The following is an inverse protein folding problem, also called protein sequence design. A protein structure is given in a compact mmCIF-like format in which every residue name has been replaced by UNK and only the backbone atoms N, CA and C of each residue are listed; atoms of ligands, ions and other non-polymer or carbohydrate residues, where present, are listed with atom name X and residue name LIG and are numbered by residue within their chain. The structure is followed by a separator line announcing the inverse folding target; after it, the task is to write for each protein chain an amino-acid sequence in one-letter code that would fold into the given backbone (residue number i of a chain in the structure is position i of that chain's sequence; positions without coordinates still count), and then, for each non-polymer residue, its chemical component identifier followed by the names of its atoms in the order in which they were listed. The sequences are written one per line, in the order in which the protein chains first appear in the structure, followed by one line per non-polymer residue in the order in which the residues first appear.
data_IF_845290336364
#
_entry.id   IF_845290336364
#
_cell.length_a   1.000
_cell.length_b   1.000
_cell.length_c   1.000
_cell.angle_alpha   90.00
_cell.angle_beta   90.00
_cell.angle_gamma   90.00
#
_symmetry.space_group_name_H-M   'P 1'
#
loop_
_entity.id
_entity.type
_entity.pdbx_description
1 polymer ?
#
# COMPACT_ATOMS: atom_id res chain seq x y z
N UNK A 1 -16.93 8.40 28.06
CA UNK A 1 -17.54 9.56 27.96
C UNK A 1 -18.21 10.49 27.03
N UNK A 2 -19.19 11.25 27.56
CA UNK A 2 -20.01 12.04 26.47
C UNK A 2 -20.11 12.68 25.28
N UNK A 3 -20.33 12.52 24.37
CA UNK A 3 -20.03 13.54 23.58
C UNK A 3 -20.41 14.47 23.15
N UNK A 4 -19.69 15.91 22.93
CA UNK A 4 -20.20 17.48 23.14
C UNK A 4 -20.05 17.91 22.17
N UNK A 5 -20.39 17.06 20.72
CA UNK A 5 -20.98 18.09 19.09
C UNK A 5 -19.24 17.91 18.51
N UNK A 6 -18.07 16.93 18.68
CA UNK A 6 -17.28 17.22 17.97
C UNK A 6 -17.24 16.55 16.64
N UNK A 7 -18.61 16.45 16.04
CA UNK A 7 -18.64 15.89 14.59
C UNK A 7 -19.55 16.85 13.89
N UNK A 8 -20.34 17.98 14.72
CA UNK A 8 -20.74 19.46 14.34
C UNK A 8 -20.21 19.70 13.74
N UNK A 9 -19.09 20.04 13.67
CA UNK A 9 -18.09 20.77 12.52
C UNK A 9 -16.94 20.36 12.65
N UNK A 10 -16.52 20.39 11.30
CA UNK A 10 -14.89 19.42 10.79
C UNK A 10 -14.06 20.39 10.98
N UNK A 11 -12.71 20.63 11.63
CA UNK A 11 -12.31 21.82 11.79
C UNK A 11 -10.76 21.61 12.31
N UNK A 12 -10.73 20.41 12.72
CA UNK A 12 -9.49 19.91 12.63
C UNK A 12 -8.71 18.63 11.95
N UNK A 13 -7.34 18.21 11.56
CA UNK A 13 -7.16 17.43 10.88
C UNK A 13 -7.55 15.84 11.77
N UNK A 14 -7.84 15.88 13.06
CA UNK A 14 -8.36 14.36 13.61
C UNK A 14 -9.80 14.04 13.10
N UNK A 15 -10.32 15.39 13.32
CA UNK A 15 -11.54 14.95 12.57
C UNK A 15 -11.96 14.85 11.43
N UNK A 16 -11.48 15.72 10.63
CA UNK A 16 -11.36 15.02 9.38
C UNK A 16 -10.93 13.64 8.83
N UNK A 17 -10.04 13.29 9.13
CA UNK A 17 -9.27 12.10 9.53
C UNK A 17 -10.29 10.90 9.69
N UNK A 18 -10.82 10.92 10.66
CA UNK A 18 -11.53 10.09 11.21
C UNK A 18 -13.48 9.63 10.42
N UNK A 19 -13.65 11.04 10.07
CA UNK A 19 -14.45 11.11 9.05
C UNK A 19 -14.73 10.36 8.01
N UNK A 20 -13.34 10.59 7.09
CA UNK A 20 -12.83 9.81 6.08
C UNK A 20 -12.71 8.11 6.42
N UNK A 21 -12.13 8.05 7.68
CA UNK A 21 -12.01 6.93 7.58
C UNK A 21 -13.40 5.40 8.24
N UNK A 22 -14.49 6.58 8.74
CA UNK A 22 -15.78 6.08 9.09
C UNK A 22 -16.74 6.29 7.94
N UNK A 23 -16.64 6.89 6.60
CA UNK A 23 -16.98 6.77 5.22
C UNK A 23 -16.56 5.21 4.67
N UNK A 24 -15.35 5.17 4.85
CA UNK A 24 -14.46 3.61 4.46
C UNK A 24 -14.94 2.27 5.24
N UNK A 25 -14.48 2.60 6.68
CA UNK A 25 -14.92 0.71 7.16
C UNK A 25 -15.31 1.35 8.48
N UNK A 26 -16.41 2.36 8.66
CA UNK A 26 -17.14 2.68 10.03
C UNK A 26 -18.23 2.34 9.55
N UNK A 27 -19.39 2.54 10.44
CA UNK A 27 -21.05 2.22 10.06
C UNK A 27 -21.56 2.81 11.43
N UNK A 28 -23.06 3.41 10.95
CA UNK A 28 -24.02 4.15 11.49
C UNK A 28 -25.19 3.07 11.22
N UNK A 29 -26.23 2.99 12.56
CA UNK A 29 -26.90 2.25 12.18
C UNK A 29 -28.55 2.57 13.22
N UNK A 30 -29.42 2.44 12.61
CA UNK A 30 -30.69 3.23 12.99
C UNK A 30 -31.14 3.34 14.58
N UNK A 31 -30.00 1.90 15.58
CA UNK A 31 -29.70 2.45 16.94
C UNK A 31 -29.17 2.87 17.36
N UNK A 32 -28.64 4.33 16.54
CA UNK A 32 -28.22 5.45 16.97
C UNK A 32 -27.01 5.25 17.32
N UNK A 33 -25.97 3.93 16.54
CA UNK A 33 -24.79 3.52 17.21
C UNK A 33 -24.03 3.82 16.02
N UNK A 34 -22.79 4.35 15.97
CA UNK A 34 -22.05 4.37 15.20
C UNK A 34 -20.53 3.32 15.70
N UNK A 35 -19.69 3.16 14.70
CA UNK A 35 -18.79 1.92 15.07
C UNK A 35 -17.85 1.92 13.46
N UNK A 36 -16.44 1.10 14.31
CA UNK A 36 -15.53 1.33 13.20
C UNK A 36 -14.74 -0.17 13.99
N UNK A 37 -14.04 -1.09 13.29
CA UNK A 37 -13.76 -2.02 13.75
C UNK A 37 -12.76 -2.48 12.92
N UNK A 38 -11.73 -2.79 13.34
CA UNK A 38 -9.94 -2.60 12.46
C UNK A 38 -8.81 -4.01 13.12
N UNK A 39 -8.59 -4.41 12.44
CA UNK A 39 -7.54 -5.48 12.79
C UNK A 39 -6.19 -4.56 13.38
N UNK A 40 -6.01 -3.26 12.58
CA UNK A 40 -4.95 -2.23 13.07
C UNK A 40 -4.93 -1.42 14.54
N UNK A 41 -4.90 -2.32 15.51
CA UNK A 41 -4.62 -2.23 16.85
C UNK A 41 -4.25 -0.24 17.25
N UNK A 42 -3.22 -0.32 16.57
CA UNK A 42 -2.15 1.25 17.12
C UNK A 42 -3.28 2.21 16.48
N UNK A 43 -3.92 2.19 15.51
CA UNK A 43 -4.86 3.34 14.98
C UNK A 43 -6.19 3.35 15.64
N UNK A 44 -6.56 1.99 16.09
CA UNK A 44 -7.56 2.09 17.37
C UNK A 44 -7.29 2.87 18.60
N UNK A 45 -6.35 2.59 19.29
CA UNK A 45 -5.82 3.19 20.48
C UNK A 45 -5.41 4.55 20.12
N UNK A 46 -5.04 5.19 19.00
CA UNK A 46 -4.80 6.15 18.67
C UNK A 46 -6.19 6.93 18.48
N UNK A 47 -7.11 6.43 18.08
CA UNK A 47 -8.13 7.15 18.07
C UNK A 47 -8.84 7.10 19.13
N UNK A 48 -8.75 6.08 19.85
CA UNK A 48 -9.48 6.30 21.71
C UNK A 48 -8.85 7.78 22.21
N UNK A 49 -7.82 8.05 22.49
CA UNK A 49 -7.56 8.44 22.67
C UNK A 49 -7.67 10.06 22.16
N UNK A 50 -7.82 10.49 20.99
CA UNK A 50 -8.51 11.61 19.97
C UNK A 50 -9.84 11.97 20.81
N UNK A 51 -10.44 10.67 20.61
CA UNK A 51 -12.48 10.67 20.53
C UNK A 51 -12.75 9.86 21.74
N UNK A 52 -12.42 10.22 23.38
CA UNK A 52 -12.47 9.29 24.44
C UNK A 52 -14.10 9.26 25.00
N UNK A 53 -14.69 9.65 23.87
CA UNK A 53 -16.39 9.75 24.34
C UNK A 53 -16.97 8.22 23.51
N UNK A 54 -15.80 7.63 22.68
CA UNK A 54 -16.51 6.12 21.98
C UNK A 54 -16.11 5.23 22.79
N UNK A 55 -16.36 3.74 22.80
CA UNK A 55 -16.41 2.63 23.89
C UNK A 55 -15.51 1.43 22.87
N UNK A 56 -14.32 1.40 23.97
CA UNK A 56 -13.10 0.63 23.11
C UNK A 56 -14.18 -0.73 23.50
N UNK A 57 -13.69 -1.55 22.16
CA UNK A 57 -13.92 -3.41 22.11
C UNK A 57 -13.21 -4.46 21.45
N UNK A 58 -13.41 -5.36 21.45
CA UNK A 58 -12.70 -6.01 20.90
C UNK A 58 -13.34 -7.49 20.27
N UNK A 59 -12.99 -8.15 19.60
CA UNK A 59 -13.56 -9.67 19.08
C UNK A 59 -12.69 -10.07 17.96
N UNK A 60 -12.66 -11.19 18.94
CA UNK A 60 -11.98 -12.72 18.32
C UNK A 60 -12.42 -13.16 16.93
N UNK A 61 -12.53 -12.74 15.96
CA UNK A 61 -12.95 -13.53 14.62
C UNK A 61 -11.77 -14.87 14.61
N UNK A 62 -10.98 -14.87 14.84
CA UNK A 62 -9.78 -16.06 14.33
C UNK A 62 -10.18 -17.85 15.08
N UNK A 63 -11.08 -17.42 15.86
CA UNK A 63 -11.56 -18.23 15.93
C UNK A 63 -13.14 -19.19 15.35
N UNK A 64 -13.39 -18.07 13.90
CA UNK A 64 -14.09 -18.70 13.22
C UNK A 64 -13.34 -18.85 11.92
N UNK A 65 -11.99 -19.00 11.98
CA UNK A 65 -11.30 -19.47 10.23
C UNK A 65 -9.75 -18.61 10.77
N UNK A 66 -9.30 -19.34 9.59
CA UNK A 66 -7.96 -19.47 9.70
C UNK A 66 -7.12 -18.00 9.05
N UNK A 67 -8.43 -17.50 8.29
CA UNK A 67 -7.70 -16.25 7.69
C UNK A 67 -8.71 -14.52 9.15
N UNK A 68 -9.52 -14.97 9.41
CA UNK A 68 -10.01 -13.98 10.22
C UNK A 68 -9.20 -13.80 11.35
N UNK A 69 -8.87 -12.49 11.91
CA UNK A 69 -7.92 -11.82 12.53
C UNK A 69 -9.23 -11.19 13.80
N UNK A 70 -8.12 -11.21 14.86
CA UNK A 70 -9.12 -10.20 16.08
C UNK A 70 -9.13 -8.57 15.44
N UNK A 71 -10.27 -8.27 15.83
CA UNK A 71 -10.71 -7.13 15.67
C UNK A 71 -10.93 -5.46 16.81
N UNK A 72 -10.37 -4.62 17.15
CA UNK A 72 -10.64 -3.80 17.83
C UNK A 72 -11.20 -2.96 17.49
N UNK A 73 -12.65 -2.37 17.73
CA UNK A 73 -13.34 -1.22 17.96
C UNK A 73 -13.78 -0.35 18.22
N UNK A 74 -14.13 0.80 18.14
CA UNK A 74 -14.45 1.65 18.78
C UNK A 74 -16.24 1.96 18.48
N UNK A 75 -17.34 1.98 19.49
CA UNK A 75 -18.48 2.18 19.49
C UNK A 75 -19.11 2.96 19.96
N UNK A 76 -20.24 3.97 19.63
CA UNK A 76 -20.71 4.55 20.50
C UNK A 76 -22.49 4.94 20.05
N UNK A 77 -23.42 4.55 21.09
CA UNK A 77 -24.81 4.55 20.70
C UNK A 77 -24.86 6.15 21.18
N UNK A 78 -25.26 7.38 20.42
CA UNK A 78 -25.99 8.62 20.27
C UNK A 78 -26.45 8.97 19.04
N UNK A 79 -27.72 9.74 19.49
CA UNK A 79 -28.24 10.12 18.74
C UNK A 79 -27.97 11.43 17.78
N UNK A 80 -27.59 12.30 18.96
CA UNK A 80 -26.78 13.44 18.22
C UNK A 80 -25.75 13.33 17.44
N UNK A 81 -24.30 12.36 17.56
CA UNK A 81 -23.23 11.79 16.92
C UNK A 81 -23.77 11.53 15.47
N UNK A 82 -24.70 10.22 15.76
CA UNK A 82 -25.74 9.70 14.68
C UNK A 82 -26.03 10.99 13.37
N UNK A 83 -26.83 11.72 14.06
CA UNK A 83 -27.38 12.79 13.18
C UNK A 83 -26.30 13.42 12.49
N UNK A 84 -25.40 13.84 13.25
CA UNK A 84 -24.06 14.52 12.61
C UNK A 84 -23.37 14.10 11.62
N UNK A 85 -22.89 12.73 11.80
CA UNK A 85 -22.37 11.85 11.35
C UNK A 85 -23.75 11.67 9.32
N UNK A 86 -24.77 11.88 9.80
CA UNK A 86 -25.87 11.31 8.68
C UNK A 86 -25.80 12.91 7.88
N UNK A 87 -25.51 14.14 8.81
CA UNK A 87 -25.88 15.63 7.81
C UNK A 87 -24.41 15.62 7.48
N UNK A 88 -23.71 15.27 7.65
CA UNK A 88 -22.20 14.85 6.73
C UNK A 88 -21.98 14.46 5.97
N UNK A 89 -23.60 13.26 5.49
CA UNK A 89 -22.90 12.85 4.47
C UNK A 89 -22.75 11.08 4.37
N UNK A 90 -22.68 10.52 5.74
CA UNK A 90 -22.92 9.33 5.63
C UNK A 90 -23.88 8.73 5.62
N UNK A 91 -24.14 7.21 5.31
CA UNK A 91 -25.07 6.71 5.30
C UNK A 91 -25.26 5.15 5.72
N UNK A 92 -26.20 4.40 6.42
CA UNK A 92 -26.46 3.01 7.00
C UNK A 92 -26.05 2.53 5.77
N UNK A 93 -25.49 1.25 5.82
CA UNK A 93 -25.15 0.26 4.22
C UNK A 93 -24.74 1.04 3.54
N UNK A 94 -24.13 1.93 3.51
CA UNK A 94 -23.09 2.49 2.02
C UNK A 94 -22.55 1.97 1.55
N UNK A 95 -21.82 0.87 1.45
CA UNK A 95 -21.59 -0.04 0.31
C UNK A 95 -22.32 -0.76 -0.90
N UNK A 96 -23.38 -0.91 0.18
CA UNK A 96 -24.65 -1.35 -0.33
C UNK A 96 -25.97 -0.73 -0.71
N UNK A 97 -27.27 -0.89 0.02
CA UNK A 97 -28.24 -0.39 -0.29
C UNK A 97 -27.96 1.39 -0.62
N UNK A 98 -27.35 2.01 0.20
CA UNK A 98 -27.84 3.71 0.20
C UNK A 98 -26.24 4.16 -0.69
N UNK A 99 -25.51 3.11 -1.21
CA UNK A 99 -24.20 3.77 -2.05
C UNK A 99 -24.59 5.08 -2.64
N UNK A 100 -25.99 4.97 -3.30
CA UNK A 100 -25.66 6.44 -4.17
C UNK A 100 -26.24 7.56 -3.48
N UNK A 101 -26.76 7.35 -2.51
CA UNK A 101 -27.11 8.27 -1.29
C UNK A 101 -25.92 9.02 -0.68
N UNK A 102 -24.53 9.06 -0.79
CA UNK A 102 -23.87 9.14 0.15
C UNK A 102 -23.16 10.71 -0.63
N UNK A 103 -22.91 11.54 0.05
CA UNK A 103 -22.60 12.89 0.04
C UNK A 103 -21.13 12.71 0.76
N UNK A 104 -20.52 13.40 -0.11
CA UNK A 104 -18.67 14.03 0.36
C UNK A 104 -19.31 16.21 1.22
N UNK A 105 -18.68 15.85 2.52
CA UNK A 105 -19.40 17.01 3.25
C UNK A 105 -18.09 18.42 2.85
N UNK A 106 -18.87 19.37 2.53
CA UNK A 106 -17.71 20.37 2.29
C UNK A 106 -17.14 20.87 3.40
N UNK A 107 -16.13 20.69 3.10
CA UNK A 107 -14.69 21.01 4.34
C UNK A 107 -13.40 21.98 3.32
N UNK A 108 -13.33 22.80 4.31
CA UNK A 108 -11.82 23.34 3.62
C UNK A 108 -10.96 22.63 3.12
N UNK A 109 -10.33 23.19 1.93
CA UNK A 109 -9.09 22.91 1.03
C UNK A 109 -8.09 22.23 1.97
N UNK A 110 -7.65 22.31 3.18
CA UNK A 110 -6.90 22.10 4.41
C UNK A 110 -6.91 21.00 5.06
N UNK A 111 -8.35 20.36 5.14
CA UNK A 111 -9.00 19.00 5.81
C UNK A 111 -9.62 18.37 4.97
N UNK A 112 -9.86 19.13 3.36
CA UNK A 112 -10.50 17.38 3.06
C UNK A 112 -8.94 16.66 2.22
N UNK A 113 -7.88 16.82 2.66
CA UNK A 113 -6.89 15.93 2.13
C UNK A 113 -6.45 14.66 3.21
N UNK A 114 -7.48 15.51 4.45
CA UNK A 114 -7.28 14.52 5.75
C UNK A 114 -8.43 13.85 5.83
N UNK A 115 -9.65 13.80 5.49
CA UNK A 115 -10.66 12.83 4.66
C UNK A 115 -10.54 12.12 3.83
N UNK A 116 -9.53 12.41 2.56
CA UNK A 116 -9.48 11.89 1.75
C UNK A 116 -8.40 10.27 2.43
N UNK A 117 -7.35 11.00 2.87
CA UNK A 117 -6.59 10.46 3.64
C UNK A 117 -7.15 9.24 4.48
N UNK A 118 -8.10 9.67 5.35
CA UNK A 118 -9.19 8.53 6.29
C UNK A 118 -9.78 7.59 5.26
N UNK A 119 -10.29 8.12 4.11
CA UNK A 119 -10.80 7.34 3.46
C UNK A 119 -9.94 6.37 2.95
N UNK A 120 -9.11 6.94 2.51
CA UNK A 120 -7.50 6.00 1.61
C UNK A 120 -6.98 4.65 2.57
N UNK A 121 -7.13 4.83 3.84
CA UNK A 121 -6.19 4.05 4.74
C UNK A 121 -7.47 3.33 5.29
N UNK A 122 -8.35 3.72 5.25
CA UNK A 122 -9.93 2.35 5.31
C UNK A 122 -9.83 1.24 4.19
N UNK A 123 -10.27 2.13 2.90
CA UNK A 123 -10.68 1.49 1.47
C UNK A 123 -9.79 2.06 -0.02
N UNK A 124 -8.31 2.32 0.63
CA UNK A 124 -7.23 2.48 -0.33
C UNK A 124 -6.00 1.05 -0.29
N UNK A 125 -5.49 0.73 -1.21
CA UNK A 125 -4.73 -0.48 -1.30
C UNK A 125 -3.25 0.05 -1.82
N UNK A 126 -2.02 -0.75 -1.36
CA UNK A 126 -1.08 -0.58 -1.99
C UNK A 126 -0.30 -2.08 -2.06
N UNK A 127 -0.58 -2.35 -3.63
CA UNK A 127 0.04 -3.45 -3.91
C UNK A 127 1.73 -3.44 -4.44
N UNK A 128 2.32 -4.49 -3.87
CA UNK A 128 3.77 -4.66 -4.64
C UNK A 128 3.65 -5.97 -5.45
N UNK A 129 3.73 -6.19 -6.74
CA UNK A 129 4.48 -7.44 -7.55
C UNK A 129 5.44 -8.07 -6.97
N UNK A 130 5.27 -9.33 -6.48
CA UNK A 130 6.32 -9.87 -6.58
C UNK A 130 7.40 -10.44 -7.19
N UNK A 131 7.26 -9.94 -8.50
CA UNK A 131 8.20 -9.94 -10.05
C UNK A 131 8.62 -8.85 -9.64
N UNK A 132 8.10 -7.56 -9.01
CA UNK A 132 8.69 -5.75 -9.40
C UNK A 132 8.17 -5.48 -7.50
N UNK A 133 9.42 -5.68 -7.46
CA UNK A 133 9.27 -5.25 -5.36
C UNK A 133 9.57 -3.91 -5.30
N UNK A 134 10.06 -3.03 -6.41
CA UNK A 134 9.95 -1.36 -6.76
C UNK A 134 9.28 -1.06 -7.40
N UNK A 135 8.10 -1.69 -7.82
CA UNK A 135 6.79 -1.14 -8.63
C UNK A 135 5.96 -1.09 -7.00
N UNK A 136 5.22 0.08 -6.94
CA UNK A 136 3.52 0.25 -6.27
C UNK A 136 2.40 0.24 -7.35
N UNK A 137 1.50 -0.09 -6.92
CA UNK A 137 0.51 -0.20 -7.62
C UNK A 137 -0.77 0.20 -6.54
N UNK A 138 -1.59 1.67 -6.35
CA UNK A 138 -2.06 2.34 -5.30
C UNK A 138 -3.43 2.54 -5.96
N UNK A 139 -4.46 1.90 -5.24
CA UNK A 139 -5.80 2.35 -5.69
C UNK A 139 -6.86 2.56 -4.66
N UNK A 140 -8.06 3.40 -5.23
CA UNK A 140 -9.14 3.88 -3.86
C UNK A 140 -10.17 3.26 -5.06
N UNK A 141 -10.98 2.58 -3.96
CA UNK A 141 -12.06 1.71 -4.71
C UNK A 141 -13.81 2.05 -3.36
N UNK A 142 -14.24 2.39 -4.38
CA UNK A 142 -15.90 2.33 -3.91
C UNK A 142 -17.01 1.82 -4.57
N UNK A 143 -17.93 1.45 -3.87
CA UNK A 143 -19.07 0.74 -4.91
C UNK A 143 -20.14 2.13 -4.97
N UNK A 144 -19.64 3.09 -4.56
CA UNK A 144 -20.14 4.29 -4.97
C UNK A 144 -19.55 4.92 -6.12
N UNK A 145 -20.11 5.05 -7.23
CA UNK A 145 -19.45 6.06 -8.72
C UNK A 145 -19.28 7.37 -8.09
N UNK A 146 -20.49 7.83 -7.81
CA UNK A 146 -20.56 9.12 -7.03
C UNK A 146 -19.13 9.38 -6.52
N UNK A 147 -19.00 8.86 -5.51
CA UNK A 147 -17.78 9.08 -4.52
C UNK A 147 -16.50 9.27 -5.14
N UNK A 148 -16.38 8.25 -6.08
CA UNK A 148 -14.94 8.17 -6.88
C UNK A 148 -14.66 8.75 -7.77
N UNK A 149 -16.29 9.21 -8.41
CA UNK A 149 -16.04 10.63 -9.27
C UNK A 149 -15.84 11.86 -8.64
N UNK A 150 -16.43 12.00 -6.96
CA UNK A 150 -15.98 13.33 -6.75
C UNK A 150 -14.49 12.98 -6.39
N UNK A 151 -14.08 12.19 -5.69
CA UNK A 151 -12.68 12.38 -5.40
C UNK A 151 -11.63 12.46 -6.46
N UNK A 152 -11.98 11.76 -7.22
CA UNK A 152 -10.96 12.36 -8.63
C UNK A 152 -11.47 13.47 -9.09
N UNK A 153 -12.14 14.63 -8.89
CA UNK A 153 -12.87 15.68 -9.11
C UNK A 153 -11.92 16.75 -8.05
N UNK A 154 -11.84 16.88 -6.81
CA UNK A 154 -11.17 16.77 -5.68
C UNK A 154 -9.19 16.37 -6.19
N UNK A 155 -9.24 15.56 -6.11
CA UNK A 155 -7.69 15.32 -6.67
C UNK A 155 -7.34 16.13 -7.82
N UNK A 156 -7.85 16.46 -8.78
CA UNK A 156 -6.87 17.30 -9.86
C UNK A 156 -7.89 18.58 -9.68
N UNK A 157 -8.53 19.13 -9.32
CA UNK A 157 -8.52 20.62 -8.25
C UNK A 157 -7.16 20.92 -7.56
N UNK A 158 -6.86 19.83 -7.07
CA UNK A 158 -5.71 19.71 -6.11
C UNK A 158 -4.53 19.24 -7.19
N UNK A 159 -4.17 19.58 -8.29
CA UNK A 159 -3.28 18.82 -9.06
C UNK A 159 -2.64 17.22 -9.13
N UNK A 160 -3.43 17.04 -8.30
CA UNK A 160 -2.82 15.22 -8.26
C UNK A 160 -4.00 14.50 -9.36
N UNK A 161 -2.97 14.01 -10.66
CA UNK A 161 -3.52 13.37 -11.45
C UNK A 161 -3.77 12.07 -11.03
N UNK A 162 -5.03 11.86 -11.68
CA UNK A 162 -5.96 10.16 -11.61
C UNK A 162 -6.12 9.63 -13.25
N UNK A 163 -4.38 9.17 -13.33
CA UNK A 163 -4.34 8.40 -14.37
C UNK A 163 -5.00 7.48 -15.58
N UNK A 164 -5.80 7.08 -13.90
CA UNK A 164 -6.66 5.43 -14.88
C UNK A 164 -8.03 5.64 -13.79
N UNK A 165 -8.96 5.22 -14.34
CA UNK A 165 -10.40 5.20 -13.78
C UNK A 165 -10.63 3.94 -13.90
N UNK A 166 -11.30 2.73 -13.60
CA UNK A 166 -11.97 1.67 -14.38
C UNK A 166 -13.15 0.25 -13.27
N UNK A 167 -13.89 0.49 -13.81
CA UNK A 167 -14.87 -0.58 -12.98
C UNK A 167 -14.44 -1.99 -13.51
N UNK A 168 -14.83 -2.30 -12.09
CA UNK A 168 -14.36 -4.23 -11.72
C UNK A 168 -15.81 -4.65 -11.14
N UNK A 169 -16.39 -5.64 -12.60
CA UNK A 169 -17.50 -5.93 -12.25
C UNK A 169 -17.46 -7.21 -11.35
N UNK A 170 -18.50 -7.32 -10.24
CA UNK A 170 -18.94 -8.28 -8.91
C UNK A 170 -20.09 -8.52 -9.13
N UNK A 171 -20.29 -9.87 -8.96
CA UNK A 171 -21.98 -10.14 -8.97
C UNK A 171 -22.92 -9.88 -8.31
N UNK A 172 -22.45 -8.74 -7.08
CA UNK A 172 -23.44 -7.90 -6.26
C UNK A 172 -23.48 -6.48 -6.79
N UNK A 173 -22.04 -5.95 -6.79
CA UNK A 173 -22.01 -4.82 -6.98
C UNK A 173 -20.78 -4.47 -7.90
N UNK A 174 -21.09 -3.25 -8.90
CA UNK A 174 -19.82 -2.68 -9.59
C UNK A 174 -19.03 -2.33 -8.38
N UNK A 175 -17.11 -2.33 -8.49
CA UNK A 175 -16.24 -1.55 -7.77
C UNK A 175 -15.91 -0.42 -8.75
N UNK A 176 -16.00 1.03 -8.45
CA UNK A 176 -15.21 1.99 -9.12
C UNK A 176 -14.19 2.27 -8.06
N UNK A 177 -12.71 2.14 -9.46
CA UNK A 177 -11.83 2.28 -8.98
C UNK A 177 -10.87 3.64 -9.47
N UNK A 178 -9.91 4.50 -9.02
CA UNK A 178 -8.85 5.35 -9.41
C UNK A 178 -7.40 4.20 -9.06
N UNK A 179 -6.97 4.70 -9.38
CA UNK A 179 -5.65 4.03 -9.74
C UNK A 179 -4.26 4.67 -10.03
N UNK A 180 -2.84 4.40 -9.73
CA UNK A 180 -1.63 5.03 -9.64
C UNK A 180 -1.14 3.94 -9.76
N UNK A 181 -0.26 4.38 -10.52
CA UNK A 181 1.01 3.22 -11.17
C UNK A 181 2.08 3.80 -11.65
N UNK A 182 2.15 5.26 -12.18
CA UNK A 182 3.00 6.01 -12.45
C UNK A 182 4.03 6.69 -11.30
N UNK A 183 5.41 6.41 -11.37
CA UNK A 183 6.08 7.04 -9.47
C UNK A 183 5.73 8.48 -9.75
N UNK A 184 5.83 9.22 -10.29
CA UNK A 184 5.79 10.40 -10.30
C UNK A 184 4.08 11.06 -9.40
N UNK A 185 3.31 10.62 -10.08
CA UNK A 185 1.54 10.35 -9.46
C UNK A 185 1.42 9.77 -8.17
N UNK A 186 2.23 8.92 -7.83
CA UNK A 186 2.30 7.74 -6.69
C UNK A 186 2.83 8.51 -5.45
N UNK A 187 3.99 9.16 -5.82
CA UNK A 187 4.45 10.42 -4.95
C UNK A 187 4.04 11.86 -4.62
N UNK A 188 3.15 12.22 -5.69
CA UNK A 188 2.46 13.25 -5.52
C UNK A 188 1.36 13.53 -5.05
N UNK A 189 0.43 12.12 -4.65
CA UNK A 189 -0.63 11.27 -4.19
C UNK A 189 -0.37 11.18 -2.46
N UNK A 190 0.91 10.55 -2.50
CA UNK A 190 1.56 10.49 -0.73
C UNK A 190 1.51 11.66 -0.26
N UNK A 191 2.41 12.48 -0.98
CA UNK A 191 2.63 13.89 -0.35
C UNK A 191 1.09 14.91 0.42
N UNK A 192 0.22 14.21 -0.80
CA UNK A 192 -0.81 15.31 -0.69
C UNK A 192 -1.63 14.70 0.33
N UNK A 193 -1.83 13.12 0.60
CA UNK A 193 -2.21 12.22 1.90
C UNK A 193 -1.39 12.24 2.92
N UNK A 194 -0.12 12.40 3.22
CA UNK A 194 0.61 11.72 4.53
C UNK A 194 1.71 13.12 4.77
N UNK A 195 1.78 13.94 4.03
CA UNK A 195 2.89 15.30 4.26
C UNK A 195 2.38 15.80 5.48
N UNK A 196 3.35 15.62 6.24
CA UNK A 196 3.24 16.21 7.98
C UNK A 196 1.98 15.63 8.65
N UNK A 197 1.22 14.59 8.43
CA UNK A 197 0.57 14.01 9.19
C UNK A 197 0.39 13.65 10.50
N UNK A 198 -0.73 13.57 11.64
CA UNK A 198 -0.06 13.58 12.77
C UNK A 198 -1.19 11.97 13.01
N UNK A 199 -1.97 11.32 11.98
CA UNK A 199 -2.36 10.61 12.47
C UNK A 199 -2.48 9.62 10.94
N UNK A 200 -2.51 8.37 10.91
CA UNK A 200 -2.73 7.51 9.72
C UNK A 200 -2.35 5.94 9.90
N UNK A 201 -2.55 5.40 8.77
CA UNK A 201 -2.77 4.23 9.22
C UNK A 201 -1.21 3.47 8.71
N UNK A 202 -0.47 3.21 9.91
CA UNK A 202 0.88 2.96 9.49
C UNK A 202 1.77 1.91 8.52
N UNK A 203 0.75 0.89 8.57
CA UNK A 203 0.94 -0.56 7.42
C UNK A 203 1.04 0.57 5.24
N UNK A 204 0.02 1.26 5.50
CA UNK A 204 -0.09 1.87 4.57
C UNK A 204 1.01 2.88 4.10
N UNK A 205 1.25 3.90 5.00
CA UNK A 205 2.42 4.80 5.00
C UNK A 205 3.38 4.02 4.66
N UNK A 206 4.17 2.68 5.43
CA UNK A 206 5.43 2.43 5.48
C UNK A 206 5.12 1.90 3.96
N UNK A 207 4.46 1.75 3.20
CA UNK A 207 4.28 1.05 1.76
C UNK A 207 4.63 2.05 1.00
N UNK A 208 3.90 3.82 1.21
CA UNK A 208 4.64 4.53 0.09
C UNK A 208 6.04 5.00 0.62
N UNK A 209 5.95 4.98 2.08
CA UNK A 209 7.92 5.42 2.62
C UNK A 209 8.51 4.44 1.84
N UNK A 210 8.62 3.41 2.05
CA UNK A 210 9.14 2.31 1.50
C UNK A 210 9.35 2.26 -0.37
N UNK A 211 8.68 3.26 -0.70
CA UNK A 211 9.17 3.43 -2.13
C UNK A 211 10.05 4.27 -2.77
N UNK A 212 10.81 3.75 -3.36
CA UNK A 212 12.14 4.64 -4.22
C UNK A 212 11.77 4.85 -5.59
N UNK A 213 12.28 6.23 -6.20
CA UNK A 213 12.08 6.67 -7.86
C UNK A 213 13.84 5.47 -7.91
N UNK A 214 13.35 4.99 -9.35
CA UNK A 214 14.63 4.04 -9.67
C UNK A 214 14.95 4.92 -10.97
N UNK A 215 15.84 5.38 -11.18
CA UNK A 215 16.31 5.91 -12.20
C UNK A 215 17.27 4.89 -13.19
N UNK A 216 16.34 4.31 -14.40
CA UNK A 216 16.49 2.98 -15.02
C UNK A 216 18.55 3.36 -16.00
N UNK A 217 18.64 4.66 -15.97
CA UNK A 217 20.21 4.94 -16.34
C UNK A 217 20.91 4.69 -15.29
N UNK A 218 20.83 4.88 -14.24
CA UNK A 218 21.49 4.18 -13.13
C UNK A 218 22.27 2.26 -13.52
N UNK A 219 21.19 1.68 -14.02
CA UNK A 219 21.89 0.69 -14.72
C UNK A 219 22.05 0.47 -15.57
N UNK A 220 22.26 1.35 -16.81
CA UNK A 220 23.28 1.32 -17.85
C UNK A 220 24.67 1.09 -17.79
N UNK A 221 25.23 0.45 -18.46
CA UNK A 221 26.51 -0.08 -18.21
C UNK A 221 27.61 1.06 -18.30
N UNK A 222 28.58 1.62 -17.45
CA UNK A 222 29.72 2.18 -17.56
C UNK A 222 30.16 2.65 -18.84
N UNK A 223 30.67 3.66 -18.98
CA UNK A 223 31.29 3.49 -20.55
C UNK A 223 32.84 2.88 -20.37
N UNK A 224 32.89 1.63 -21.13
CA UNK A 224 34.10 1.23 -21.24
C UNK A 224 35.50 2.23 -21.77
N UNK A 225 35.22 3.51 -22.31
CA UNK A 225 36.53 3.90 -22.23
C UNK A 225 37.03 4.91 -20.98
N UNK A 226 35.79 5.66 -20.06
CA UNK A 226 36.20 6.47 -19.49
C UNK A 226 35.20 6.81 -17.99
N UNK A 227 34.18 4.97 -17.90
CA UNK A 227 33.79 5.00 -16.66
C UNK A 227 32.58 5.79 -16.44
N UNK A 228 32.41 7.10 -16.97
CA UNK A 228 31.07 7.80 -17.28
C UNK A 228 29.81 7.31 -17.55
N UNK A 229 28.78 7.78 -16.99
CA UNK A 229 27.63 7.25 -17.42
C UNK A 229 26.91 7.37 -18.74
N UNK A 230 26.77 6.47 -19.22
CA UNK A 230 25.51 6.33 -20.46
C UNK A 230 24.47 6.57 -20.58
N UNK A 231 23.57 6.80 -21.74
CA UNK A 231 22.34 6.42 -21.94
C UNK A 231 21.75 5.69 -23.21
N UNK A 232 20.93 4.27 -22.70
CA UNK A 232 20.29 3.58 -23.83
C UNK A 232 20.10 4.49 -25.35
N UNK A 233 20.77 3.86 -26.26
CA UNK A 233 21.03 4.58 -27.65
C UNK A 233 19.84 3.57 -28.59
N UNK A 234 18.80 3.10 -27.95
CA UNK A 234 17.98 2.44 -28.75
C UNK A 234 18.44 0.65 -28.92
N UNK A 235 17.96 -0.41 -29.77
CA UNK A 235 18.23 -1.62 -29.82
C UNK A 235 18.31 -1.91 -31.35
N UNK A 236 19.32 -3.43 -31.68
CA UNK A 236 19.31 -3.52 -33.11
C UNK A 236 18.99 -5.16 -33.02
N UNK A 237 18.22 -5.64 -34.00
CA UNK A 237 18.01 -6.79 -34.13
C UNK A 237 19.56 -7.45 -34.90
N UNK A 238 20.37 -8.20 -34.48
CA UNK A 238 21.96 -8.46 -35.39
C UNK A 238 21.08 -10.19 -35.64
N UNK A 239 22.00 -10.47 -36.58
CA UNK A 239 21.87 -12.39 -36.97
C UNK A 239 22.46 -13.25 -35.11
N UNK A 240 23.22 -12.65 -34.74
CA UNK A 240 23.65 -13.63 -33.41
C UNK A 240 22.62 -12.90 -32.51
N UNK A 241 21.31 -12.21 -32.34
CA UNK A 241 20.27 -11.85 -31.68
C UNK A 241 20.44 -10.69 -30.90
N UNK A 242 19.26 -9.67 -30.00
CA UNK A 242 19.22 -8.31 -30.17
C UNK A 242 20.14 -7.90 -29.45
N UNK A 243 20.86 -6.74 -29.58
CA UNK A 243 21.96 -6.12 -28.94
C UNK A 243 21.28 -4.71 -28.40
N UNK A 244 21.72 -4.10 -27.77
CA UNK A 244 21.44 -2.73 -26.68
C UNK A 244 22.90 -1.86 -27.29
N UNK A 245 22.22 -0.83 -27.83
CA UNK A 245 23.62 0.26 -28.19
C UNK A 245 23.05 1.59 -26.82
N UNK A 246 24.31 2.08 -26.39
CA UNK A 246 24.68 2.83 -25.51
C UNK A 246 25.37 4.19 -26.09
N UNK A 247 25.18 5.57 -25.60
CA UNK A 247 26.04 6.64 -25.55
C UNK A 247 26.66 6.92 -24.44
N UNK A 248 27.93 7.41 -24.68
CA UNK A 248 28.68 7.81 -23.30
C UNK A 248 27.96 9.28 -23.42
N UNK A 249 27.84 9.58 -21.92
CA UNK A 249 27.26 11.63 -21.71
C UNK A 249 28.53 12.27 -21.68
N UNK A 250 29.67 11.69 -21.51
CA UNK A 250 31.41 12.05 -21.38
C UNK A 250 31.93 12.40 -22.62
N UNK A 251 32.49 10.86 -23.04
CA UNK A 251 32.93 11.19 -24.52
C UNK A 251 32.31 10.90 -25.22
N UNK A 252 30.64 11.21 -25.77
CA UNK A 252 29.97 10.35 -27.12
C UNK A 252 30.36 9.65 -27.66
N UNK A 253 30.85 9.11 -27.08
CA UNK A 253 31.20 7.50 -28.30
C UNK A 253 30.15 6.81 -27.50
N UNK A 254 29.53 6.12 -28.90
CA UNK A 254 28.52 4.61 -28.96
C UNK A 254 29.44 3.50 -28.63
N UNK A 255 28.47 2.42 -28.22
CA UNK A 255 29.34 1.38 -27.90
C UNK A 255 27.83 0.18 -27.68
N UNK A 256 27.91 -0.94 -27.95
CA UNK A 256 26.85 -2.02 -27.75
C UNK A 256 27.14 -3.34 -27.12
N UNK A 257 25.94 -3.23 -26.47
CA UNK A 257 26.01 -4.97 -25.92
C UNK A 257 25.03 -5.76 -26.04
N UNK A 258 25.27 -7.38 -25.56
CA UNK A 258 23.82 -8.25 -26.28
C UNK A 258 22.89 -7.95 -25.21
N UNK A 259 21.44 -8.06 -25.69
CA UNK A 259 20.52 -7.71 -24.51
C UNK A 259 20.15 -9.44 -23.35
N UNK A 260 20.82 -9.17 -22.82
CA UNK A 260 20.38 -10.18 -21.63
C UNK A 260 18.80 -10.76 -21.72
N UNK A 261 18.94 -12.25 -21.48
CA UNK A 261 17.86 -13.19 -21.77
C UNK A 261 17.74 -13.45 -20.50
N UNK A 262 16.21 -13.42 -19.77
CA UNK A 262 16.27 -13.93 -18.52
C UNK A 262 16.94 -15.27 -18.23
N UNK A 263 17.49 -16.29 -18.85
CA UNK A 263 18.43 -17.71 -18.53
C UNK A 263 19.72 -17.31 -17.99
N UNK A 264 19.92 -15.67 -18.79
CA UNK A 264 21.76 -15.04 -18.32
C UNK A 264 21.61 -14.24 -16.66
N UNK A 265 20.56 -13.50 -16.80
CA UNK A 265 20.41 -13.13 -15.21
C UNK A 265 20.45 -14.02 -14.19
N UNK A 266 19.94 -15.46 -14.29
CA UNK A 266 19.79 -16.53 -13.34
C UNK A 266 21.21 -17.02 -13.20
N UNK A 267 21.79 -17.12 -14.49
CA UNK A 267 23.36 -17.47 -14.41
C UNK A 267 24.23 -16.71 -13.80
N UNK A 268 24.03 -15.33 -13.67
CA UNK A 268 24.92 -14.02 -13.03
C UNK A 268 24.82 -14.07 -11.78
N UNK A 269 23.45 -14.48 -11.39
CA UNK A 269 22.88 -14.40 -9.98
C UNK A 269 23.59 -15.82 -9.41
N UNK A 270 23.35 -16.91 -9.70
CA UNK A 270 24.32 -18.02 -9.13
C UNK A 270 25.53 -18.19 -9.12
N UNK A 271 26.91 -17.45 -10.35
CA UNK A 271 27.70 -17.00 -10.19
C UNK A 271 28.00 -15.95 -9.18
N UNK A 272 27.49 -14.87 -8.68
CA UNK A 272 27.49 -14.35 -7.68
C UNK A 272 27.18 -15.20 -6.32
N UNK A 273 26.48 -15.55 -5.97
CA UNK A 273 26.01 -16.43 -4.85
C UNK A 273 27.49 -17.65 -4.74
N UNK A 274 27.80 -18.27 -5.70
CA UNK A 274 29.32 -19.13 -5.76
C UNK A 274 29.92 -18.41 -5.30
N UNK A 275 30.83 -17.13 -5.63
CA UNK A 275 31.87 -16.38 -5.55
C UNK A 275 31.47 -16.13 -3.77
N UNK A 276 30.79 -15.68 -3.31
CA UNK A 276 30.10 -15.41 -1.81
C UNK A 276 30.36 -16.40 -1.16
N UNK A 277 30.35 -18.25 -1.60
CA UNK A 277 31.11 -19.39 -1.22
C UNK A 277 32.06 -19.36 -1.00
N UNK A 278 32.77 -18.62 -2.20
CA UNK A 278 34.28 -19.61 -1.93
C UNK A 278 35.18 -18.56 -1.35
N UNK A 279 34.62 -17.07 -0.89
CA UNK A 279 35.18 -16.78 -0.33
C UNK A 279 35.49 -16.54 1.49
N UNK A 280 34.28 -18.08 2.01
CA UNK A 280 34.33 -18.02 3.47
C UNK A 280 34.62 -19.30 3.78
N UNK A 281 35.66 -19.89 3.15
CA UNK A 281 36.03 -21.51 3.51
C UNK A 281 38.05 -21.52 3.46
N UNK A 282 38.44 -19.81 4.00
CA UNK A 282 39.54 -20.08 4.39
C UNK A 282 40.06 -19.75 5.81
N UNK A 283 39.44 -20.66 6.74
CA UNK A 283 40.39 -20.92 7.82
C UNK A 283 39.58 -21.37 9.02
N UNK A 284 39.74 -23.10 9.03
CA UNK A 284 40.75 -23.22 10.51
C UNK A 284 41.36 -24.88 10.30
N UNK A 285 42.45 -25.21 10.61
CA UNK A 285 42.92 -26.14 10.82
C UNK A 285 42.67 -26.90 11.88
N UNK A 286 42.34 -28.63 11.63
CA UNK A 286 42.76 -29.21 12.84
C UNK A 286 42.41 -29.73 14.34
N UNK A 287 41.94 -30.51 14.58
CA UNK A 287 42.08 -31.15 15.29
C UNK A 287 41.33 -32.56 15.44
N UNK A 288 41.81 -33.82 15.49
CA UNK A 288 41.70 -34.89 15.63
C UNK A 288 41.10 -35.75 16.48
N UNK A 289 40.16 -36.28 17.44
CA UNK A 289 40.34 -37.70 18.34
C UNK A 289 38.83 -38.26 18.29
N UNK A 290 39.49 -39.32 17.69
CA UNK A 290 38.35 -40.50 17.99
C UNK A 290 37.72 -41.06 19.15
N UNK A 291 36.26 -41.41 18.93
CA UNK A 291 35.86 -42.28 19.56
C UNK A 291 34.35 -43.39 18.65
N UNK A 292 34.68 -44.73 18.91
CA UNK A 292 33.16 -45.52 18.55
C UNK A 292 32.53 -45.89 19.81
N UNK A 293 31.45 -46.02 19.18
CA UNK A 293 30.35 -46.85 20.06
C UNK A 293 29.03 -46.81 19.14
N UNK A 294 28.29 -47.58 18.31
CA UNK A 294 27.89 -49.06 18.63
C UNK A 294 26.46 -48.87 18.74
N UNK A 295 25.74 -49.73 18.12
CA UNK A 295 24.42 -50.65 18.14
C UNK A 295 23.33 -49.97 17.46
N UNK A 296 22.75 -50.77 17.16
CA UNK A 296 21.12 -51.46 16.36
C UNK A 296 20.59 -51.09 15.59
N UNK A 297 20.10 -51.58 14.38
CA UNK A 297 19.31 -51.90 13.28
C UNK A 297 17.93 -52.55 14.03
N UNK A 298 16.90 -51.34 13.95
CA UNK A 298 15.79 -52.56 13.54
C UNK A 298 14.89 -51.48 12.80
N UNK A 299 14.16 -53.05 12.15
CA UNK A 299 13.07 -52.09 10.77
C UNK A 299 11.81 -53.00 11.75
N UNK A 300 10.62 -51.89 10.93
CA UNK A 300 9.30 -52.64 10.72
C UNK A 300 8.76 -52.19 9.98
N UNK A 301 8.60 -52.33 8.72
CA UNK A 301 7.74 -52.26 7.71
C UNK A 301 5.92 -52.97 8.49
N UNK A 302 5.35 -51.93 8.19
CA UNK A 302 4.09 -53.10 7.86
C UNK A 302 2.86 -52.14 8.04
N UNK A 303 1.81 -52.26 6.84
CA UNK A 303 0.46 -51.86 7.02
C UNK A 303 0.01 -49.71 7.30
#
# INVERSE_FOLDING_TARGET
MEYNDEFKIIDTEDKAYFLGLLFADGSISKENTVRISLVDKQLIDDLELRFPFFNRGEFDYSKYGENHKIQYSLAKSNKVLYQDLFNLGLRERKSTENKELITIPELDNNLMNHFIRGYFDGNGSISIPSLRPNLRRVEICSASEYLINKFKQILLSNCIDCPYYRVKENPTYNLYVLEWIASENILNLKDYLYKNCTISLKRKKELFDSFKIIDKTDNNPKCPKCGSNTKKNGTRQMVKGLVIRYKCDNCNKNYTLPAQTKSDELLETHKALSTIIFSKNDKDTLTTSSQAIDTSIEGSTTT
#
